data_IF_326461517910
#
_entry.id   IF_326461517910
#
_cell.length_a   1.000
_cell.length_b   1.000
_cell.length_c   1.000
_cell.angle_alpha   90.00
_cell.angle_beta   90.00
_cell.angle_gamma   90.00
#
_symmetry.space_group_name_H-M   'P 1'
#
loop_
_entity.id
_entity.type
_entity.pdbx_description
1 polymer ?
#
# COMPACT_ATOMS: atom_id res chain seq x y z
N UNK A 1 14.36 -22.86 -11.37
CA UNK A 1 14.22 -22.78 -9.99
C UNK A 1 14.85 -21.07 -10.01
N UNK A 2 13.57 -20.39 -9.35
CA UNK A 2 13.74 -18.88 -8.79
C UNK A 2 14.52 -19.01 -7.68
N UNK A 3 15.71 -18.25 -7.67
CA UNK A 3 16.70 -18.21 -6.28
C UNK A 3 15.57 -17.43 -5.41
N UNK A 4 15.29 -17.66 -4.45
CA UNK A 4 14.74 -16.68 -3.05
C UNK A 4 15.77 -16.02 -2.30
N UNK A 5 16.16 -15.03 -2.76
CA UNK A 5 17.30 -14.25 -1.54
C UNK A 5 16.32 -13.81 -0.08
N UNK A 6 17.80 -13.83 0.61
CA UNK A 6 16.89 -13.14 1.84
C UNK A 6 16.82 -11.99 1.78
N UNK A 7 15.93 -11.37 2.67
CA UNK A 7 15.42 -9.54 2.43
C UNK A 7 16.57 -9.09 2.34
N UNK A 8 17.98 -9.14 3.66
CA UNK A 8 18.97 -8.45 3.73
C UNK A 8 19.45 -8.29 2.00
N UNK A 9 19.27 -9.76 1.47
CA UNK A 9 20.45 -9.87 0.15
C UNK A 9 19.46 -8.58 -0.74
N UNK A 10 17.96 -8.89 -0.64
CA UNK A 10 17.18 -8.35 -1.61
C UNK A 10 17.50 -6.83 -1.20
N UNK A 11 17.42 -5.75 0.21
CA UNK A 11 17.88 -4.61 -0.19
C UNK A 11 19.29 -4.18 -0.68
N UNK A 12 20.11 -5.26 -0.07
CA UNK A 12 21.45 -4.68 -0.49
C UNK A 12 21.61 -4.60 -1.68
N UNK A 13 20.51 -5.31 -2.67
CA UNK A 13 20.97 -5.24 -4.38
C UNK A 13 20.15 -4.71 -5.12
N UNK A 14 18.85 -3.82 -3.56
CA UNK A 14 17.67 -3.10 -4.65
C UNK A 14 18.33 -2.07 -5.49
N UNK A 15 17.62 -2.07 -6.64
CA UNK A 15 17.91 -1.09 -7.89
C UNK A 15 19.53 -1.01 -8.96
N UNK A 16 19.98 -2.62 -7.85
CA UNK A 16 21.62 -2.78 -8.82
C UNK A 16 21.19 -3.35 -9.80
N UNK A 17 21.79 -2.66 -10.78
CA UNK A 17 22.03 -3.08 -12.37
C UNK A 17 20.82 -2.99 -13.41
N UNK A 18 20.01 -2.09 -12.71
CA UNK A 18 19.20 -1.66 -13.79
C UNK A 18 18.81 -0.68 -14.99
N UNK A 19 20.35 -0.41 -15.41
CA UNK A 19 20.45 0.48 -16.83
C UNK A 19 21.52 -0.90 -17.55
N UNK A 20 21.05 -1.40 -18.11
CA UNK A 20 21.32 -2.21 -18.90
C UNK A 20 21.71 -1.48 -20.47
N UNK A 21 21.61 -0.57 -20.56
CA UNK A 21 22.55 0.57 -21.76
C UNK A 21 23.69 0.66 -21.17
N UNK A 22 24.43 1.28 -20.24
CA UNK A 22 25.08 1.35 -19.51
C UNK A 22 26.13 0.71 -18.74
N UNK A 23 25.67 -0.66 -18.11
CA UNK A 23 25.68 -1.54 -17.17
C UNK A 23 26.45 -1.09 -15.72
N UNK A 24 25.78 0.49 -15.60
CA UNK A 24 26.28 1.01 -14.47
C UNK A 24 25.39 0.36 -13.25
N UNK A 25 26.17 -0.11 -12.16
CA UNK A 25 25.74 -0.87 -10.99
C UNK A 25 25.00 -0.26 -10.14
N UNK A 26 24.55 1.02 -9.85
CA UNK A 26 23.98 1.95 -9.35
C UNK A 26 22.72 2.36 -10.32
N UNK A 27 21.60 2.91 -9.67
CA UNK A 27 20.43 3.34 -10.50
C UNK A 27 20.88 4.33 -11.22
N UNK A 28 20.98 5.16 -12.46
CA UNK A 28 20.82 6.22 -12.90
C UNK A 28 19.49 7.30 -12.83
N UNK A 29 19.32 8.38 -11.86
CA UNK A 29 18.89 9.67 -11.43
C UNK A 29 18.56 9.71 -12.91
N UNK A 30 16.93 9.66 -13.66
CA UNK A 30 16.31 10.17 -14.46
C UNK A 30 15.58 11.69 -14.29
N UNK A 31 16.35 12.81 -14.72
CA UNK A 31 15.71 14.45 -14.57
C UNK A 31 14.86 14.51 -15.69
N UNK A 32 14.68 13.66 -17.06
CA UNK A 32 13.92 14.00 -18.15
C UNK A 32 12.03 13.98 -17.66
N UNK A 33 11.93 14.64 -18.37
CA UNK A 33 10.28 15.37 -18.32
C UNK A 33 9.19 14.43 -19.38
N UNK A 34 10.07 14.62 -20.58
CA UNK A 34 9.22 13.53 -21.52
C UNK A 34 10.44 12.73 -22.31
N UNK A 35 9.59 11.78 -22.89
CA UNK A 35 10.52 10.87 -23.79
C UNK A 35 10.44 10.54 -24.73
N UNK A 36 11.37 9.66 -26.17
CA UNK A 36 11.10 10.19 -27.14
C UNK A 36 10.35 8.44 -27.45
N UNK A 37 9.80 8.48 -28.20
CA UNK A 37 9.30 7.02 -28.84
C UNK A 37 9.84 6.62 -30.31
N UNK A 38 9.93 5.42 -30.37
CA UNK A 38 10.45 5.12 -31.55
C UNK A 38 9.05 5.26 -33.08
N UNK A 39 8.08 5.43 -33.11
CA UNK A 39 7.50 5.64 -33.93
C UNK A 39 5.72 6.25 -33.24
N UNK A 40 4.62 6.48 -33.92
CA UNK A 40 3.52 7.14 -33.58
C UNK A 40 2.80 5.32 -33.22
N UNK A 41 2.25 5.61 -31.93
CA UNK A 41 2.28 4.40 -30.88
C UNK A 41 2.89 3.36 -30.29
N UNK A 42 4.59 3.55 -30.88
CA UNK A 42 5.38 2.70 -29.90
C UNK A 42 6.13 3.85 -29.25
N UNK A 43 5.53 3.72 -28.08
CA UNK A 43 6.55 3.99 -26.70
C UNK A 43 7.06 3.20 -26.15
N UNK A 44 8.24 3.82 -25.76
CA UNK A 44 9.71 3.15 -24.71
C UNK A 44 9.30 2.37 -23.40
N UNK A 45 7.59 2.95 -22.90
CA UNK A 45 6.98 2.09 -21.89
C UNK A 45 7.04 3.77 -20.65
N UNK A 46 7.78 4.63 -21.10
CA UNK A 46 8.02 5.91 -20.22
C UNK A 46 7.81 6.98 -21.35
N UNK A 47 6.31 7.47 -21.23
CA UNK A 47 6.42 8.83 -21.83
C UNK A 47 6.79 10.27 -21.25
N UNK A 48 6.04 10.24 -20.04
CA UNK A 48 6.06 11.90 -19.30
C UNK A 48 6.25 11.14 -17.72
N UNK A 49 7.02 12.05 -17.35
CA UNK A 49 7.72 11.57 -16.08
C UNK A 49 6.92 11.81 -14.77
N UNK A 50 5.77 12.34 -14.93
CA UNK A 50 4.54 12.58 -13.83
C UNK A 50 3.57 10.86 -13.66
N UNK A 51 3.81 10.79 -14.85
CA UNK A 51 3.14 9.35 -15.15
C UNK A 51 4.12 7.88 -14.80
N UNK A 52 4.86 7.89 -15.47
CA UNK A 52 5.65 6.70 -15.37
C UNK A 52 7.27 7.59 -15.46
N UNK A 53 8.36 7.14 -14.24
CA UNK A 53 9.78 8.14 -14.55
C UNK A 53 10.66 6.47 -14.11
N UNK A 54 11.48 6.34 -15.09
CA UNK A 54 12.71 5.07 -14.28
C UNK A 54 13.43 5.24 -13.05
N UNK A 55 13.65 6.10 -12.37
CA UNK A 55 14.23 6.18 -11.50
C UNK A 55 12.74 5.81 -10.35
N UNK A 56 11.60 6.42 -10.43
CA UNK A 56 10.66 5.71 -9.62
C UNK A 56 10.28 4.66 -9.66
N UNK A 57 10.17 3.84 -10.68
CA UNK A 57 10.22 2.76 -11.21
C UNK A 57 10.74 1.97 -10.37
N UNK A 58 12.14 1.83 -10.14
CA UNK A 58 12.96 0.91 -9.18
C UNK A 58 12.08 1.37 -7.95
N UNK A 59 12.20 2.54 -7.42
CA UNK A 59 11.89 1.82 -5.87
C UNK A 59 10.06 1.44 -5.92
N UNK A 60 9.68 1.38 -6.26
CA UNK A 60 8.26 0.76 -6.81
C UNK A 60 8.32 -0.54 -6.85
N UNK A 61 9.22 -1.36 -7.70
CA UNK A 61 9.24 -2.20 -8.11
C UNK A 61 10.64 -2.91 -6.79
N UNK A 62 10.77 -2.22 -6.04
CA UNK A 62 12.19 -3.10 -4.73
C UNK A 62 10.90 -2.55 -3.82
N UNK A 63 10.12 -1.92 -3.31
CA UNK A 63 8.70 -2.23 -2.66
C UNK A 63 7.64 -3.54 -2.10
N UNK A 64 7.89 -3.44 -4.01
CA UNK A 64 6.40 -4.51 -3.94
C UNK A 64 7.12 -6.00 -4.13
N UNK A 65 8.44 -6.14 -4.33
CA UNK A 65 9.74 -7.52 -3.70
C UNK A 65 9.72 -7.72 -2.65
N UNK A 66 10.10 -6.24 -1.51
CA UNK A 66 10.38 -6.40 -0.43
C UNK A 66 9.08 -6.92 0.31
N UNK A 67 8.31 -6.51 -0.22
CA UNK A 67 6.52 -7.01 0.43
C UNK A 67 5.94 -7.97 -0.48
N UNK A 68 6.10 -9.17 -1.40
CA UNK A 68 5.95 -9.97 -1.93
C UNK A 68 4.31 -9.79 -2.15
N UNK A 69 4.47 -8.26 -3.20
CA UNK A 69 3.37 -7.44 -3.79
C UNK A 69 3.03 -7.96 -5.33
N UNK A 70 2.74 -7.70 -5.73
CA UNK A 70 2.47 -8.07 -7.33
C UNK A 70 2.78 -6.19 -7.74
N UNK A 71 2.72 -4.96 -7.30
CA UNK A 71 3.03 -4.04 -7.75
C UNK A 71 3.30 -2.95 -6.22
N UNK A 72 3.99 -1.67 -6.34
CA UNK A 72 4.79 -0.85 -5.54
C UNK A 72 3.94 0.24 -6.28
N UNK A 73 3.39 1.24 -5.46
CA UNK A 73 2.98 2.76 -6.20
C UNK A 73 3.76 3.91 -5.37
N UNK A 74 4.90 4.47 -5.65
CA UNK A 74 4.82 5.64 -4.90
C UNK A 74 4.80 7.00 -4.81
N UNK A 75 4.48 7.74 -3.90
CA UNK A 75 3.49 9.10 -3.55
C UNK A 75 4.51 9.55 -2.67
N UNK A 76 3.86 11.11 -3.36
CA UNK A 76 5.03 12.07 -2.40
C UNK A 76 4.52 12.27 -0.79
N UNK A 77 3.81 11.64 0.08
CA UNK A 77 3.44 10.92 1.12
C UNK A 77 2.77 10.30 1.54
N UNK A 78 2.58 9.42 2.91
CA UNK A 78 1.70 8.38 3.05
C UNK A 78 0.80 9.04 2.93
N UNK A 79 0.01 10.36 3.31
CA UNK A 79 -1.34 11.02 3.46
C UNK A 79 -2.03 10.93 1.75
N UNK A 80 -0.90 11.46 0.96
CA UNK A 80 -1.25 10.62 -0.38
C UNK A 80 -2.02 9.54 -0.66
N UNK A 81 -1.27 8.33 -0.38
CA UNK A 81 -0.93 7.50 -0.89
C UNK A 81 -2.56 7.18 0.00
N UNK A 82 -2.74 7.36 1.29
CA UNK A 82 -4.18 7.27 1.95
C UNK A 82 -5.49 8.01 1.50
N UNK A 83 -5.41 8.71 0.75
CA UNK A 83 -6.38 9.63 -0.13
C UNK A 83 -6.65 8.75 -1.40
N UNK A 84 -5.50 8.56 -1.87
CA UNK A 84 -5.98 7.42 -3.02
C UNK A 84 -6.50 6.19 -3.28
N UNK A 85 -6.13 5.50 -1.70
CA UNK A 85 -7.26 3.98 -1.66
C UNK A 85 -8.45 4.94 -1.25
N UNK A 86 -8.76 6.12 -0.32
CA UNK A 86 -10.10 6.53 -0.30
C UNK A 86 -11.01 6.46 -1.68
N UNK A 87 -9.72 6.96 -3.05
CA UNK A 87 -10.87 7.00 -3.83
C UNK A 87 -11.49 5.52 -4.65
N UNK A 88 -10.99 4.58 -4.25
CA UNK A 88 -11.45 3.59 -4.60
C UNK A 88 -12.99 2.95 -4.23
N UNK A 89 -13.23 3.79 -2.61
CA UNK A 89 -14.84 3.66 -1.70
C UNK A 89 -15.56 4.88 -2.19
N UNK A 90 -16.90 4.71 -1.84
CA UNK A 90 -17.77 6.10 -2.10
C UNK A 90 -19.12 5.67 -0.91
N UNK A 91 -18.96 7.00 -1.02
CA UNK A 91 -21.00 6.57 0.10
C UNK A 91 -21.93 5.81 -0.60
N UNK A 92 -22.33 5.00 0.55
CA UNK A 92 -22.60 4.66 1.54
C UNK A 92 -21.30 3.88 2.26
N UNK A 93 -20.28 3.22 1.37
CA UNK A 93 -19.29 2.41 1.93
C UNK A 93 -18.28 2.53 3.00
N UNK A 94 -18.16 1.66 4.47
CA UNK A 94 -17.39 1.95 5.40
C UNK A 94 -16.27 1.30 5.47
N UNK A 95 -15.33 1.74 6.60
CA UNK A 95 -13.98 1.41 6.55
C UNK A 95 -13.99 1.47 8.27
N UNK A 96 -13.85 -0.23 8.43
CA UNK A 96 -13.54 -0.22 10.02
C UNK A 96 -11.81 0.09 9.99
N UNK A 97 -11.69 1.39 11.35
CA UNK A 97 -10.52 1.76 11.28
C UNK A 97 -9.71 2.02 12.88
N UNK A 98 -8.43 1.09 12.88
CA UNK A 98 -7.91 1.73 14.18
C UNK A 98 -8.32 2.40 15.34
N UNK A 99 -8.85 2.63 16.17
CA UNK A 99 -9.26 3.81 17.00
C UNK A 99 -8.15 4.67 17.19
N UNK A 100 -7.08 3.83 17.71
CA UNK A 100 -5.71 4.94 17.68
C UNK A 100 -4.95 4.77 16.30
N UNK A 101 -4.91 6.01 15.98
CA UNK A 101 -4.08 6.21 13.97
C UNK A 101 -3.81 7.41 14.43
N UNK A 102 -2.60 7.68 13.66
CA UNK A 102 -2.15 8.67 13.19
C UNK A 102 -2.82 9.99 13.04
N UNK A 103 -3.00 10.71 13.47
CA UNK A 103 -4.13 11.92 13.88
C UNK A 103 -4.32 12.85 12.13
N UNK A 104 -3.24 12.49 11.47
CA UNK A 104 -3.85 12.99 9.96
C UNK A 104 -4.67 12.23 9.12
N UNK A 105 -4.27 11.24 9.31
CA UNK A 105 -5.37 9.82 9.17
C UNK A 105 -6.92 9.99 9.41
N UNK A 106 -6.93 10.52 10.92
CA UNK A 106 -7.96 10.66 11.18
C UNK A 106 -9.02 11.69 10.68
N UNK A 107 -7.86 13.17 10.81
CA UNK A 107 -8.52 14.10 10.41
C UNK A 107 -9.21 13.94 8.70
N UNK A 108 -8.14 13.45 7.36
CA UNK A 108 -8.45 13.06 6.73
C UNK A 108 -10.07 12.00 6.20
N UNK A 109 -9.66 11.37 6.78
CA UNK A 109 -10.93 10.43 6.94
C UNK A 109 -12.32 10.86 7.79
N UNK A 110 -12.43 12.16 8.42
CA UNK A 110 -13.48 12.17 9.58
C UNK A 110 -13.89 13.53 8.48
N UNK A 111 -12.47 14.66 7.74
CA UNK A 111 -13.15 15.15 6.41
C UNK A 111 -13.73 15.16 5.77
N UNK A 112 -13.07 13.90 5.00
CA UNK A 112 -13.81 13.25 3.80
C UNK A 112 -15.46 13.03 3.80
N UNK A 113 -15.45 11.92 4.94
CA UNK A 113 -17.15 11.43 5.32
C UNK A 113 -17.87 12.82 4.96
N UNK A 114 -17.28 13.77 6.10
CA UNK A 114 -18.71 14.66 5.99
C UNK A 114 -18.64 15.60 5.18
N UNK A 115 -17.59 15.90 4.31
CA UNK A 115 -17.61 16.96 3.32
C UNK A 115 -17.79 16.27 1.98
N UNK A 116 -17.26 15.03 1.72
CA UNK A 116 -17.40 15.06 0.28
C UNK A 116 -17.79 13.79 0.05
N UNK A 117 -19.03 13.21 0.90
CA UNK A 117 -19.60 11.92 0.68
C UNK A 117 -18.72 10.78 0.77
N UNK A 118 -17.74 11.10 1.13
CA UNK A 118 -16.64 9.61 1.23
C UNK A 118 -16.79 8.55 1.94
N UNK A 119 -15.98 7.21 1.95
CA UNK A 119 -16.23 6.37 2.93
C UNK A 119 -16.24 6.79 4.44
N UNK A 120 -17.24 6.50 5.18
CA UNK A 120 -17.69 6.37 6.88
C UNK A 120 -16.64 5.36 7.36
N UNK A 121 -15.76 5.92 8.04
CA UNK A 121 -14.51 5.35 9.28
C UNK A 121 -15.93 5.18 10.43
N UNK A 122 -15.55 3.97 10.68
CA UNK A 122 -15.86 3.09 12.19
C UNK A 122 -15.26 2.86 13.17
N UNK A 123 -14.85 3.99 14.25
CA UNK A 123 -13.22 3.67 14.72
C UNK A 123 -13.72 2.58 15.79
N UNK A 124 -12.61 1.31 16.18
CA UNK A 124 -12.93 0.38 17.03
C UNK A 124 -11.09 -0.22 17.35
N UNK A 125 -11.29 -0.57 18.55
CA UNK A 125 -10.15 -1.21 19.08
C UNK A 125 -9.81 -2.36 18.58
N UNK A 126 -8.98 -2.33 17.28
CA UNK A 126 -8.35 -3.46 16.53
C UNK A 126 -7.18 -4.43 17.18
N UNK A 127 -7.19 -4.57 18.69
CA UNK A 127 -6.64 -5.44 19.07
C UNK A 127 -7.96 -6.42 19.58
N UNK A 128 -8.65 -6.19 19.54
CA UNK A 128 -9.78 -7.01 19.60
C UNK A 128 -10.81 -7.33 18.62
N UNK A 129 -10.52 -8.55 18.08
CA UNK A 129 -11.17 -9.53 16.74
C UNK A 129 -12.76 -9.13 17.32
N UNK A 130 -13.25 -9.28 18.45
CA UNK A 130 -14.99 -9.51 18.90
C UNK A 130 -15.46 -7.95 18.21
N UNK A 131 -14.41 -6.74 18.54
CA UNK A 131 -15.18 -5.39 18.26
C UNK A 131 -14.56 -5.52 16.84
N UNK A 132 -14.32 -5.80 15.93
CA UNK A 132 -13.53 -5.11 14.43
C UNK A 132 -14.99 -6.29 13.78
N UNK A 133 -14.97 -8.13 14.35
CA UNK A 133 -16.42 -8.47 14.03
C UNK A 133 -17.83 -8.01 14.06
N UNK A 134 -17.96 -7.18 15.63
CA UNK A 134 -19.29 -6.62 15.44
C UNK A 134 -19.35 -5.39 14.96
N UNK A 135 -18.44 -4.42 14.33
CA UNK A 135 -18.81 -3.58 13.60
C UNK A 135 -19.24 -4.04 12.18
N UNK A 136 -19.03 -4.36 11.58
CA UNK A 136 -18.95 -5.57 10.57
C UNK A 136 -20.76 -5.20 9.97
N UNK A 137 -20.90 -4.80 8.93
CA UNK A 137 -22.02 -4.28 8.67
C UNK A 137 -22.33 -4.74 6.87
N UNK A 138 -23.51 -4.47 6.00
CA UNK A 138 -23.54 -4.49 4.84
C UNK A 138 -22.68 -3.61 4.16
N UNK A 139 -22.70 -2.64 4.39
CA UNK A 139 -21.76 -1.20 3.85
C UNK A 139 -20.57 -1.64 4.29
N UNK A 140 -19.61 -2.72 5.12
CA UNK A 140 -18.64 -2.33 5.27
C UNK A 140 -17.89 -2.97 4.10
N UNK A 141 -16.85 -2.43 3.90
CA UNK A 141 -15.62 -2.52 2.03
C UNK A 141 -14.36 -2.93 2.98
N UNK A 142 -13.73 -2.30 3.87
CA UNK A 142 -12.64 -2.66 4.14
C UNK A 142 -12.10 -2.26 5.46
N UNK A 143 -11.35 -3.13 6.19
CA UNK A 143 -10.79 -2.97 7.76
C UNK A 143 -9.24 -2.03 7.57
N UNK A 144 -9.04 -1.10 7.87
CA UNK A 144 -8.14 0.08 7.69
C UNK A 144 -7.12 -0.40 9.15
N UNK A 145 -6.19 -0.86 9.43
CA UNK A 145 -5.48 -1.10 11.00
C UNK A 145 -4.00 -0.12 10.44
N UNK A 146 -3.60 0.59 11.71
CA UNK A 146 -2.14 1.19 11.86
C UNK A 146 -1.34 0.29 13.05
N UNK A 147 -0.29 -0.21 12.72
CA UNK A 147 0.58 -0.58 13.84
C UNK A 147 1.71 -1.35 13.58
N UNK A 148 2.63 -0.89 14.25
CA UNK A 148 2.26 -0.36 15.82
C UNK A 148 1.73 0.99 15.43
N UNK A 149 0.60 1.29 16.47
CA UNK A 149 0.04 2.49 16.11
C UNK A 149 0.26 3.92 16.70
N UNK A 150 -0.12 5.00 16.57
CA UNK A 150 0.35 6.21 16.56
C UNK A 150 -0.51 7.09 17.12
N UNK A 151 -0.37 7.65 18.37
CA UNK A 151 0.83 7.66 19.13
C UNK A 151 0.76 6.41 20.37
N UNK A 152 -0.49 5.53 20.62
CA UNK A 152 0.08 4.30 21.69
C UNK A 152 0.73 3.65 21.58
N UNK A 153 1.38 3.33 20.06
CA UNK A 153 2.19 1.65 19.91
C UNK A 153 1.76 0.86 20.22
N UNK A 154 -0.23 0.54 20.00
CA UNK A 154 -0.69 -0.28 20.22
C UNK A 154 -0.57 -1.41 18.99
N UNK A 155 -0.47 -2.76 19.30
CA UNK A 155 -0.33 -3.88 18.20
C UNK A 155 -1.21 -4.21 17.90
N UNK A 156 -1.77 -5.14 17.02
CA UNK A 156 -2.95 -6.00 16.87
C UNK A 156 -2.50 -7.15 15.63
N UNK A 157 -2.88 -8.53 15.63
CA UNK A 157 -2.88 -9.41 15.25
C UNK A 157 -3.18 -9.30 13.50
N UNK A 158 -2.09 -8.93 12.37
CA UNK A 158 -2.73 -8.68 11.47
C UNK A 158 -3.13 -10.16 10.25
N UNK A 159 -2.16 -11.35 10.92
CA UNK A 159 -2.76 -12.87 10.32
C UNK A 159 -4.40 -13.02 10.73
N UNK A 160 -5.08 -12.45 12.08
CA UNK A 160 -6.03 -13.36 12.29
C UNK A 160 -6.95 -12.21 12.25
N UNK A 161 -6.77 -10.92 12.17
CA UNK A 161 -7.51 -9.75 10.92
C UNK A 161 -7.78 -10.16 9.03
N UNK A 162 -6.96 -11.01 9.04
CA UNK A 162 -6.66 -11.22 7.47
C UNK A 162 -7.65 -12.17 7.55
N UNK A 163 -7.71 -13.49 8.08
CA UNK A 163 -8.93 -14.06 8.28
C UNK A 163 -9.89 -13.97 8.56
N UNK A 164 -10.26 -12.69 9.17
CA UNK A 164 -11.25 -12.30 9.94
C UNK A 164 -11.80 -11.09 8.10
N UNK A 165 -11.13 -10.81 8.00
CA UNK A 165 -11.36 -9.68 6.27
C UNK A 165 -11.73 -10.81 5.33
N UNK A 166 -11.25 -11.55 5.11
CA UNK A 166 -11.35 -12.57 4.26
C UNK A 166 -12.57 -13.75 4.34
N UNK A 167 -13.24 -14.07 5.63
CA UNK A 167 -13.89 -14.51 6.25
C UNK A 167 -15.84 -13.67 5.23
N UNK A 168 -15.40 -12.24 5.58
CA UNK A 168 -16.50 -11.50 5.06
C UNK A 168 -15.99 -10.96 3.71
N UNK A 169 -15.17 -11.04 2.91
CA UNK A 169 -14.98 -10.60 1.78
C UNK A 169 -14.44 -9.03 2.00
N UNK A 170 -13.79 -8.64 2.80
CA UNK A 170 -13.37 -7.57 3.44
C UNK A 170 -11.62 -7.38 2.25
N UNK A 171 -11.81 -5.65 1.73
CA UNK A 171 -10.48 -5.52 1.79
C UNK A 171 -10.00 -5.29 3.13
N UNK A 172 -8.21 -5.44 3.25
CA UNK A 172 -7.25 -5.55 4.52
C UNK A 172 -6.28 -4.35 3.78
N UNK A 173 -6.24 -3.04 5.13
CA UNK A 173 -5.39 -2.17 4.64
C UNK A 173 -4.42 -2.05 5.67
N UNK A 174 -3.06 -2.19 5.30
CA UNK A 174 -2.62 -2.04 6.71
C UNK A 174 -1.48 -1.22 6.61
N UNK A 175 -1.41 0.02 7.38
CA UNK A 175 -0.61 1.48 7.76
C UNK A 175 0.67 1.16 8.82
N UNK A 176 1.84 0.49 7.90
CA UNK A 176 3.00 -0.02 8.42
C UNK A 176 4.25 0.71 8.91
N UNK A 177 3.50 1.71 8.56
CA UNK A 177 4.92 2.82 8.80
C UNK A 177 6.10 2.93 9.51
N UNK A 178 5.97 2.23 10.66
CA UNK A 178 6.53 2.14 11.92
C UNK A 178 7.49 0.89 11.57
N UNK A 179 6.80 -0.64 11.15
CA UNK A 179 7.84 -1.31 11.30
C UNK A 179 8.85 -1.69 9.54
N UNK A 180 8.32 -0.87 8.74
CA UNK A 180 9.08 -1.28 7.39
C UNK A 180 9.39 -2.66 7.39
N UNK A 181 9.76 -2.87 5.88
CA UNK A 181 9.98 -4.23 5.22
C UNK A 181 11.09 -5.06 5.95
N UNK A 182 11.62 -4.37 7.01
CA UNK A 182 13.16 -5.18 7.88
C UNK A 182 12.55 -5.98 8.75
N UNK A 183 11.27 -5.44 9.81
CA UNK A 183 10.75 -6.14 10.22
C UNK A 183 9.74 -7.17 10.00
N UNK A 184 10.16 -8.01 8.88
CA UNK A 184 9.34 -9.29 8.17
C UNK A 184 8.45 -9.80 8.93
N UNK A 185 7.42 -9.43 9.47
CA UNK A 185 6.30 -9.52 9.54
C UNK A 185 5.14 -9.44 9.46
N UNK A 186 4.90 -8.07 8.60
CA UNK A 186 3.72 -7.30 8.49
C UNK A 186 4.57 -6.63 7.13
N UNK A 187 2.90 -5.77 6.30
CA UNK A 187 3.72 -5.49 4.63
C UNK A 187 3.29 -3.84 4.99
N UNK A 188 3.56 -2.98 4.44
CA UNK A 188 3.14 -1.62 4.15
C UNK A 188 2.27 -1.88 3.75
N UNK A 189 0.79 -0.26 3.49
CA UNK A 189 -0.18 -0.56 3.55
C UNK A 189 -0.06 -1.67 1.93
N UNK A 190 -0.69 -2.71 2.18
CA UNK A 190 -1.08 -3.70 1.32
C UNK A 190 -2.44 -3.78 0.92
N UNK A 191 -3.09 -3.26 -0.05
CA UNK A 191 -4.31 -3.71 -0.75
C UNK A 191 -4.10 -5.26 -1.14
N UNK A 192 -4.46 -5.99 -0.10
CA UNK A 192 -4.91 -7.78 -0.70
C UNK A 192 -6.45 -7.84 -1.49
N UNK A 193 -6.71 -7.91 -2.22
CA UNK A 193 -7.75 -8.52 -3.28
C UNK A 193 -6.96 -9.91 -3.06
N UNK A 194 -7.56 -10.90 -2.39
CA UNK A 194 -7.47 -11.90 -2.81
C UNK A 194 -8.43 -12.77 -4.40
N UNK A 195 -8.18 -12.10 -5.35
CA UNK A 195 -9.04 -12.66 -6.69
C UNK A 195 -8.57 -14.17 -6.47
N UNK A 196 -9.63 -14.70 -6.34
CA UNK A 196 -9.34 -16.30 -6.07
C UNK A 196 -8.62 -16.92 -7.66
N UNK A 197 -8.14 -18.11 -7.04
CA UNK A 197 -7.99 -19.58 -7.95
C UNK A 197 -7.87 -18.88 -9.23
N UNK A 198 -6.44 -18.32 -9.82
CA UNK A 198 -6.39 -18.90 -11.00
C UNK A 198 -5.32 -20.12 -11.39
N UNK A 199 -6.30 -21.12 -11.72
CA UNK A 199 -6.01 -22.73 -12.36
C UNK A 199 -5.20 -22.01 -13.84
#
# INVERSE_FOLDING_TARGET
MTQQYSIDTLLAQAGNRSDERTGAVSTPIYLSTAYGHHGIGESTGFDYTRTKNPTRSVLEDTVAKLENGDRGFAFSSGMAAIQVLMNLFKGPDEWIVSSDVYGGTYRLLDFAYKNNNSVKPIYVNTASLAEIEAAITANTKAIFIETPSNPLMEECDVAEISKLAKKHNLLMIVDNTFLTPATSSFRLATVRSDSGDRS
#
